data_IF_653185856133
#
_entry.id   IF_653185856133
#
_cell.length_a   1.000
_cell.length_b   1.000
_cell.length_c   1.000
_cell.angle_alpha   90.00
_cell.angle_beta   90.00
_cell.angle_gamma   90.00
#
_symmetry.space_group_name_H-M   'P 1'
#
loop_
_entity.id
_entity.type
_entity.pdbx_description
1 polymer ?
#
# COMPACT_ATOMS: atom_id res chain seq x y z
N UNK A 1 68.90 -44.10 -18.86
CA UNK A 1 68.43 -45.59 -19.77
C UNK A 1 67.20 -44.47 -20.75
N UNK A 2 68.11 -43.70 -21.59
CA UNK A 2 67.07 -43.44 -23.21
C UNK A 2 67.18 -44.38 -24.21
N UNK A 3 66.27 -44.76 -25.12
CA UNK A 3 65.78 -45.60 -25.91
C UNK A 3 64.48 -44.32 -27.03
N UNK A 4 64.56 -44.41 -28.05
CA UNK A 4 63.94 -43.42 -28.54
C UNK A 4 63.17 -44.11 -29.87
N UNK A 5 62.43 -42.68 -30.14
CA UNK A 5 60.95 -43.09 -30.92
C UNK A 5 61.85 -43.64 -32.55
N UNK A 6 60.91 -44.45 -33.19
CA UNK A 6 60.68 -44.43 -34.02
C UNK A 6 59.28 -44.81 -34.48
N UNK A 7 58.90 -44.43 -35.63
CA UNK A 7 57.65 -44.34 -36.29
C UNK A 7 57.43 -45.63 -36.85
N UNK A 8 56.42 -45.89 -37.45
CA UNK A 8 55.92 -47.01 -38.05
C UNK A 8 54.44 -46.82 -38.56
N UNK A 9 54.63 -46.58 -40.06
CA UNK A 9 53.22 -45.93 -40.65
C UNK A 9 51.76 -47.27 -40.56
N UNK A 10 51.21 -46.79 -40.22
CA UNK A 10 49.47 -47.52 -40.61
C UNK A 10 48.80 -46.97 -41.35
N UNK A 11 48.86 -47.25 -42.58
CA UNK A 11 47.66 -46.20 -43.28
C UNK A 11 46.51 -46.81 -43.14
N UNK A 12 45.23 -46.00 -42.28
CA UNK A 12 44.27 -46.24 -42.54
C UNK A 12 43.34 -45.04 -43.64
N UNK A 13 42.70 -45.87 -44.76
CA UNK A 13 42.19 -45.09 -45.96
C UNK A 13 40.86 -44.50 -45.37
N UNK A 14 40.14 -43.93 -44.81
CA UNK A 14 38.74 -43.46 -45.14
C UNK A 14 38.20 -42.34 -46.02
N UNK A 15 38.06 -42.94 -46.95
CA UNK A 15 37.14 -42.53 -47.77
C UNK A 15 36.00 -41.98 -47.31
N UNK A 16 35.58 -40.78 -46.96
CA UNK A 16 34.33 -40.39 -46.86
C UNK A 16 33.39 -39.97 -47.98
N UNK A 17 32.23 -40.68 -48.64
CA UNK A 17 31.62 -39.51 -49.70
C UNK A 17 30.69 -38.96 -49.20
N UNK A 18 30.74 -37.51 -48.21
CA UNK A 18 30.01 -36.62 -48.43
C UNK A 18 30.61 -35.31 -48.52
N UNK A 19 29.86 -34.34 -49.37
CA UNK A 19 30.16 -33.24 -50.14
C UNK A 19 29.50 -32.50 -49.06
N UNK A 20 30.40 -31.68 -48.16
CA UNK A 20 29.74 -31.00 -47.05
C UNK A 20 29.57 -29.67 -47.79
N UNK A 21 29.79 -29.24 -48.58
CA UNK A 21 29.81 -28.16 -49.33
C UNK A 21 28.31 -27.92 -49.89
N UNK A 22 27.55 -29.17 -49.89
CA UNK A 22 25.87 -28.21 -50.35
C UNK A 22 25.15 -28.06 -48.94
N UNK A 23 25.80 -28.61 -47.40
CA UNK A 23 24.74 -28.24 -46.46
C UNK A 23 24.86 -26.79 -45.81
N UNK A 24 26.48 -26.15 -45.80
CA UNK A 24 25.97 -25.29 -45.92
C UNK A 24 25.31 -23.92 -46.05
N UNK A 25 25.04 -23.81 -47.58
CA UNK A 25 23.86 -22.95 -48.00
C UNK A 25 22.37 -23.08 -46.94
N UNK A 26 22.09 -24.52 -46.81
CA UNK A 26 20.99 -24.98 -46.53
C UNK A 26 20.88 -24.39 -44.85
N UNK A 27 21.95 -25.05 -44.07
CA UNK A 27 22.22 -24.46 -42.65
C UNK A 27 22.21 -22.64 -42.62
N UNK A 28 23.13 -22.12 -43.17
CA UNK A 28 22.90 -20.72 -42.75
C UNK A 28 21.61 -20.08 -43.34
N UNK A 29 20.73 -20.64 -44.55
CA UNK A 29 19.48 -19.80 -44.83
C UNK A 29 18.55 -20.22 -43.82
N UNK A 30 18.65 -21.56 -43.17
CA UNK A 30 17.70 -21.68 -42.36
C UNK A 30 18.21 -21.49 -40.87
N UNK A 31 19.20 -21.07 -40.14
CA UNK A 31 19.58 -19.81 -39.70
C UNK A 31 18.84 -18.63 -39.57
N UNK A 32 19.59 -18.02 -40.80
CA UNK A 32 19.36 -16.66 -40.83
C UNK A 32 18.01 -16.62 -41.32
N UNK A 33 16.66 -17.42 -41.50
CA UNK A 33 15.36 -17.26 -41.46
C UNK A 33 14.61 -17.65 -40.17
N UNK A 34 15.19 -18.73 -39.31
CA UNK A 34 15.44 -18.17 -37.59
C UNK A 34 15.46 -16.82 -36.94
N UNK A 35 16.51 -16.17 -37.67
CA UNK A 35 16.97 -14.81 -36.86
C UNK A 35 16.16 -13.59 -37.36
N UNK A 36 15.62 -13.91 -38.67
CA UNK A 36 15.38 -12.77 -39.56
C UNK A 36 13.76 -12.85 -39.60
N UNK A 37 13.03 -14.17 -39.77
CA UNK A 37 11.45 -14.40 -38.99
C UNK A 37 11.10 -13.53 -38.31
N UNK A 38 11.56 -13.66 -36.95
CA UNK A 38 11.13 -13.03 -35.63
C UNK A 38 11.68 -12.06 -35.75
N UNK A 39 12.72 -11.52 -36.16
CA UNK A 39 13.42 -9.95 -36.08
C UNK A 39 11.82 -9.26 -36.40
N UNK A 40 12.24 -9.55 -37.89
CA UNK A 40 10.89 -8.72 -38.86
C UNK A 40 9.76 -9.01 -38.29
N UNK A 41 8.66 -9.95 -37.34
CA UNK A 41 8.16 -10.52 -36.45
C UNK A 41 7.77 -9.46 -35.56
N UNK A 42 8.97 -9.01 -35.00
CA UNK A 42 9.02 -7.84 -33.88
C UNK A 42 9.34 -6.57 -34.17
N UNK A 43 9.87 -6.58 -35.11
CA UNK A 43 9.71 -4.77 -36.41
C UNK A 43 8.29 -4.83 -36.72
N UNK A 44 7.60 -5.84 -37.41
CA UNK A 44 6.36 -5.55 -37.73
C UNK A 44 4.96 -5.46 -36.71
N UNK A 45 5.25 -6.31 -35.77
CA UNK A 45 5.03 -6.04 -34.19
C UNK A 45 5.62 -5.47 -33.36
N UNK A 46 5.64 -4.38 -33.44
CA UNK A 46 6.16 -3.70 -32.12
C UNK A 46 5.55 -4.08 -31.37
N UNK A 47 6.58 -4.45 -29.92
CA UNK A 47 5.36 -4.66 -28.58
C UNK A 47 4.99 -3.54 -28.21
N UNK A 48 3.73 -3.80 -28.05
CA UNK A 48 2.61 -2.49 -27.54
C UNK A 48 3.36 -1.98 -26.72
N UNK A 49 4.78 -1.34 -26.74
CA UNK A 49 5.33 -0.63 -25.49
C UNK A 49 4.78 0.52 -24.86
N UNK A 50 4.02 0.46 -24.10
CA UNK A 50 3.20 1.78 -23.66
C UNK A 50 4.16 2.38 -23.23
N UNK A 51 5.76 3.10 -24.33
CA UNK A 51 6.02 3.93 -23.21
C UNK A 51 5.51 5.56 -23.07
N UNK A 52 4.61 6.04 -23.79
CA UNK A 52 3.71 7.12 -22.88
C UNK A 52 2.91 6.43 -21.48
N UNK A 53 2.84 5.55 -21.34
CA UNK A 53 2.64 4.79 -19.81
C UNK A 53 3.78 5.07 -18.76
N UNK A 54 4.27 4.88 -19.31
CA UNK A 54 6.08 4.57 -18.33
C UNK A 54 6.30 6.36 -18.68
N UNK A 55 5.85 7.12 -18.92
CA UNK A 55 5.96 8.99 -18.84
C UNK A 55 4.59 9.55 -17.99
N UNK A 56 4.05 8.46 -18.40
CA UNK A 56 2.88 9.41 -17.67
C UNK A 56 2.76 8.96 -16.32
N UNK A 57 3.13 7.57 -15.42
CA UNK A 57 3.48 7.56 -14.28
C UNK A 57 3.99 8.47 -13.36
N UNK A 58 5.31 9.04 -13.97
CA UNK A 58 5.86 9.68 -13.44
C UNK A 58 5.74 11.12 -13.20
N UNK A 59 5.10 11.38 -14.12
CA UNK A 59 4.27 13.02 -14.78
C UNK A 59 2.38 12.74 -13.53
N UNK A 60 1.95 11.82 -13.23
CA UNK A 60 1.36 11.50 -12.41
C UNK A 60 1.22 12.03 -10.97
N UNK A 61 0.08 11.95 -10.24
CA UNK A 61 0.47 11.82 -8.24
C UNK A 61 -0.45 10.51 -8.56
N UNK A 62 -1.26 10.23 -9.17
CA UNK A 62 -2.32 8.87 -8.85
C UNK A 62 -3.14 8.11 -10.55
N UNK A 63 -2.59 7.26 -10.67
CA UNK A 63 -3.31 6.17 -12.02
C UNK A 63 -3.84 5.64 -11.71
N UNK A 64 -4.80 4.91 -12.57
CA UNK A 64 -6.31 3.59 -12.31
C UNK A 64 -6.07 3.68 -13.66
N UNK A 65 -6.23 2.06 -13.87
CA UNK A 65 -6.53 1.13 -14.77
C UNK A 65 -7.81 1.00 -15.04
N UNK A 66 -8.69 0.80 -15.87
CA UNK A 66 -9.57 -0.26 -16.15
C UNK A 66 -9.35 -0.71 -17.25
N UNK A 67 -10.41 -2.14 -17.74
CA UNK A 67 -10.19 -2.78 -18.39
C UNK A 67 -11.61 -2.42 -19.17
N UNK A 68 -11.54 -2.39 -20.20
CA UNK A 68 -12.61 -1.57 -21.08
C UNK A 68 -13.97 -2.79 -21.51
N UNK A 69 -15.11 -3.11 -21.13
CA UNK A 69 -16.43 -3.13 -21.17
C UNK A 69 -17.58 -2.97 -22.33
N UNK A 70 -17.18 -3.32 -23.72
CA UNK A 70 -18.29 -2.71 -24.59
C UNK A 70 -19.28 -3.07 -24.60
N UNK A 71 -19.74 -4.17 -23.83
CA UNK A 71 -21.08 -4.10 -23.33
C UNK A 71 -22.03 -2.91 -22.53
N UNK A 72 -21.33 -2.40 -21.80
CA UNK A 72 -21.63 -1.50 -21.00
C UNK A 72 -21.42 0.02 -21.24
N UNK A 73 -22.24 0.76 -20.70
CA UNK A 73 -22.45 2.10 -21.39
C UNK A 73 -21.07 3.06 -20.87
N UNK A 74 -20.62 3.63 -22.16
CA UNK A 74 -19.20 4.68 -21.72
C UNK A 74 -19.23 5.24 -20.21
N UNK A 75 -17.83 5.22 -19.82
CA UNK A 75 -17.85 6.13 -18.68
C UNK A 75 -18.51 7.17 -18.34
N UNK A 76 -18.79 8.38 -17.30
CA UNK A 76 -18.74 9.63 -17.17
C UNK A 76 -17.92 10.31 -17.37
N UNK A 77 -16.53 9.96 -16.97
CA UNK A 77 -15.37 10.57 -17.45
C UNK A 77 -15.34 10.68 -18.92
N UNK A 78 -15.20 9.64 -19.55
CA UNK A 78 -15.28 9.56 -21.33
C UNK A 78 -16.42 10.45 -21.62
N UNK A 79 -17.65 10.76 -21.24
CA UNK A 79 -18.86 11.40 -21.59
C UNK A 79 -18.15 12.70 -21.67
N UNK A 80 -17.52 13.05 -20.40
CA UNK A 80 -17.64 15.05 -19.81
C UNK A 80 -15.82 14.73 -20.88
N UNK A 81 -15.04 14.44 -21.53
CA UNK A 81 -14.10 14.66 -21.82
C UNK A 81 -13.63 14.43 -23.17
N UNK A 82 -14.51 13.46 -24.35
CA UNK A 82 -14.79 13.36 -25.34
C UNK A 82 -16.43 13.92 -26.04
N UNK A 83 -17.19 14.26 -25.25
CA UNK A 83 -18.26 14.30 -25.49
C UNK A 83 -19.30 12.59 -25.53
N UNK A 84 -20.44 12.87 -25.37
CA UNK A 84 -21.65 11.50 -25.72
C UNK A 84 -21.64 10.79 -26.90
N UNK A 85 -21.00 11.45 -27.77
CA UNK A 85 -20.99 10.48 -29.04
C UNK A 85 -19.96 10.04 -29.35
N UNK A 86 -18.85 10.73 -29.10
CA UNK A 86 -17.28 10.40 -29.56
C UNK A 86 -17.21 9.32 -28.32
N UNK A 87 -17.62 9.77 -27.02
CA UNK A 87 -17.19 8.34 -25.75
C UNK A 87 -17.97 7.14 -26.64
N UNK A 88 -19.21 7.10 -27.15
CA UNK A 88 -20.30 5.83 -27.41
C UNK A 88 -19.41 5.49 -28.67
N UNK A 89 -18.87 5.83 -29.29
CA UNK A 89 -18.42 5.45 -30.89
C UNK A 89 -17.00 4.76 -30.54
N UNK A 90 -15.86 5.37 -29.97
CA UNK A 90 -14.93 5.35 -29.22
C UNK A 90 -14.56 3.70 -28.22
N UNK A 91 -16.00 4.05 -27.09
CA UNK A 91 -16.27 2.92 -26.76
C UNK A 91 -16.50 1.48 -27.14
N UNK A 92 -17.14 1.27 -27.78
CA UNK A 92 -18.08 0.42 -28.91
C UNK A 92 -16.56 -0.39 -29.29
N UNK A 93 -15.26 0.20 -29.72
CA UNK A 93 -14.24 -0.31 -30.50
C UNK A 93 -13.15 -0.11 -29.72
N UNK A 94 -12.73 0.03 -28.78
CA UNK A 94 -12.29 0.10 -27.51
C UNK A 94 -11.89 -1.07 -26.73
N UNK A 95 -10.67 -1.93 -27.24
CA UNK A 95 -10.07 -3.09 -26.75
C UNK A 95 -9.15 -3.19 -25.70
N UNK A 96 -8.81 -3.46 -25.02
CA UNK A 96 -8.09 -3.66 -23.08
C UNK A 96 -8.40 -2.66 -22.59
N UNK A 97 -7.15 -1.99 -22.34
CA UNK A 97 -7.37 -1.01 -21.20
C UNK A 97 -7.47 0.24 -21.36
N UNK A 98 -8.16 1.43 -20.72
CA UNK A 98 -7.55 2.69 -20.81
C UNK A 98 -7.55 3.13 -19.10
N UNK A 99 -7.45 4.39 -18.94
CA UNK A 99 -6.43 4.96 -18.10
C UNK A 99 -6.87 6.01 -17.31
N UNK A 100 -7.18 6.29 -16.13
CA UNK A 100 -7.45 7.66 -15.61
C UNK A 100 -6.69 8.18 -14.41
N UNK A 101 -5.85 9.74 -14.55
CA UNK A 101 -5.18 10.10 -13.59
C UNK A 101 -4.96 11.52 -13.12
N UNK A 102 -4.34 11.58 -12.16
CA UNK A 102 -4.59 13.06 -11.48
C UNK A 102 -2.54 13.17 -11.24
N UNK A 103 -2.37 14.51 -12.21
CA UNK A 103 -1.20 15.44 -12.06
C UNK A 103 -0.65 15.83 -11.33
N UNK A 104 0.75 15.65 -11.12
CA UNK A 104 1.45 15.42 -10.05
C UNK A 104 1.34 16.86 -8.81
N UNK A 105 0.90 17.81 -9.55
CA UNK A 105 1.26 19.12 -8.31
C UNK A 105 -0.42 18.94 -7.71
N UNK A 106 -1.15 18.29 -8.02
CA UNK A 106 -2.66 17.48 -7.42
C UNK A 106 -3.43 18.95 -7.17
N UNK A 107 -3.50 20.07 -8.33
CA UNK A 107 -4.28 21.25 -8.05
C UNK A 107 -5.63 21.38 -9.00
N UNK A 108 -5.25 20.12 -9.90
CA UNK A 108 -6.47 19.82 -10.62
C UNK A 108 -7.11 18.52 -9.68
N UNK A 109 -8.13 19.25 -9.26
CA UNK A 109 -9.49 18.29 -8.75
C UNK A 109 -10.09 17.11 -10.18
N UNK A 110 -9.57 17.29 -11.18
CA UNK A 110 -10.33 17.01 -12.00
C UNK A 110 -9.18 15.58 -13.22
N UNK A 111 -9.86 14.28 -13.15
CA UNK A 111 -9.22 13.19 -13.86
C UNK A 111 -8.75 13.55 -15.31
N UNK A 112 -7.69 13.40 -15.67
CA UNK A 112 -7.18 13.38 -17.11
C UNK A 112 -7.72 11.72 -17.51
N UNK A 113 -7.94 11.54 -19.00
CA UNK A 113 -8.52 10.67 -19.16
C UNK A 113 -7.13 10.24 -20.45
N UNK A 114 -7.07 8.62 -20.64
CA UNK A 114 -5.83 8.46 -21.30
C UNK A 114 -6.24 7.00 -21.97
N UNK A 115 -6.48 7.30 -23.29
CA UNK A 115 -6.69 5.74 -24.39
C UNK A 115 -5.26 5.79 -25.12
N UNK A 116 -4.83 4.54 -25.49
CA UNK A 116 -4.54 3.92 -26.66
C UNK A 116 -4.86 4.49 -28.16
N UNK A 117 -4.03 5.50 -28.44
CA UNK A 117 -3.64 5.59 -29.64
C UNK A 117 -4.84 5.44 -30.99
N UNK A 118 -4.25 3.94 -31.01
CA UNK A 118 -5.24 2.80 -32.07
C UNK A 118 -6.48 3.06 -31.93
N UNK A 119 -7.39 3.60 -30.54
CA UNK A 119 -8.51 4.01 -30.68
C UNK A 119 -8.86 4.69 -31.18
N UNK A 120 -8.45 5.73 -31.84
CA UNK A 120 -8.90 6.95 -32.91
C UNK A 120 -8.25 6.41 -34.27
N UNK A 121 -8.29 5.41 -34.37
CA UNK A 121 -7.42 4.97 -36.06
C UNK A 121 -6.52 6.07 -36.80
N UNK A 122 -6.05 7.20 -36.05
CA UNK A 122 -5.18 8.00 -36.43
C UNK A 122 -3.62 7.40 -36.22
N UNK A 123 -3.23 7.70 -37.74
CA UNK A 123 -1.82 7.86 -38.09
C UNK A 123 -1.38 9.17 -37.31
N UNK A 124 0.32 9.00 -37.67
CA UNK A 124 0.82 10.18 -36.97
C UNK A 124 0.83 11.50 -36.63
N UNK A 125 -0.09 11.99 -37.50
CA UNK A 125 -0.84 13.46 -38.03
C UNK A 125 -2.29 13.66 -37.92
N UNK A 126 -2.82 12.78 -37.29
CA UNK A 126 -4.35 12.61 -37.00
C UNK A 126 -5.10 13.59 -36.13
N UNK A 127 -6.22 14.25 -36.34
CA UNK A 127 -6.25 15.47 -35.71
C UNK A 127 -6.85 14.96 -33.89
N UNK A 128 -6.40 15.30 -33.45
CA UNK A 128 -6.15 14.85 -31.29
C UNK A 128 -7.96 15.38 -31.15
N UNK A 129 -8.73 15.17 -30.35
CA UNK A 129 -9.92 15.46 -29.56
C UNK A 129 -9.55 16.73 -29.02
N UNK A 130 -10.74 17.75 -28.91
CA UNK A 130 -10.24 18.95 -27.88
C UNK A 130 -9.35 18.95 -26.12
N UNK A 131 -8.14 19.61 -26.22
CA UNK A 131 -7.76 19.50 -25.15
C UNK A 131 -6.96 18.13 -25.00
N UNK A 132 -6.60 17.34 -26.58
CA UNK A 132 -5.95 16.27 -26.04
C UNK A 132 -4.17 16.62 -26.59
N UNK A 133 -3.64 15.54 -26.11
CA UNK A 133 -2.29 15.20 -26.31
C UNK A 133 -1.67 14.31 -26.81
N UNK A 134 -1.18 14.11 -27.81
CA UNK A 134 -0.25 12.57 -27.81
C UNK A 134 0.91 12.66 -27.26
N UNK A 135 0.87 11.49 -26.63
CA UNK A 135 2.37 10.78 -25.57
C UNK A 135 3.00 9.47 -25.98
N UNK A 136 3.61 9.49 -27.41
CA UNK A 136 3.72 8.21 -27.84
C UNK A 136 2.70 7.44 -28.36
N UNK A 137 2.67 6.30 -27.56
CA UNK A 137 1.33 5.29 -28.45
C UNK A 137 -0.03 5.84 -27.38
N UNK A 138 -0.13 6.72 -26.81
CA UNK A 138 -1.27 7.03 -26.29
C UNK A 138 -2.10 8.28 -26.79
N UNK A 139 -2.88 8.84 -26.24
CA UNK A 139 -3.81 10.20 -26.36
C UNK A 139 -4.18 10.41 -24.89
N UNK A 140 -3.91 11.25 -24.48
CA UNK A 140 -4.19 11.68 -23.14
C UNK A 140 -4.96 13.07 -23.23
N UNK A 141 -6.33 13.41 -22.89
CA UNK A 141 -7.30 14.25 -23.14
C UNK A 141 -7.35 14.81 -21.31
N UNK A 142 -7.07 16.24 -21.67
CA UNK A 142 -7.13 17.27 -20.10
C UNK A 142 -8.59 17.65 -20.06
N UNK A 143 -8.92 18.04 -18.89
CA UNK A 143 -10.16 18.44 -17.94
C UNK A 143 -9.96 19.81 -19.02
N UNK A 144 -8.77 20.63 -18.80
CA UNK A 144 -9.25 22.18 -19.43
C UNK A 144 -8.06 22.20 -19.90
N UNK A 145 -7.56 23.66 -21.01
CA UNK A 145 -6.51 23.57 -21.39
C UNK A 145 -5.09 24.21 -20.48
N UNK A 146 -5.97 24.67 -19.56
CA UNK A 146 -4.22 24.75 -18.39
C UNK A 146 -3.52 23.86 -18.17
N UNK A 147 -4.44 22.75 -17.55
CA UNK A 147 -4.24 21.46 -17.21
C UNK A 147 -3.07 20.71 -18.56
N UNK A 148 -3.78 20.99 -19.59
CA UNK A 148 -3.14 20.55 -20.79
C UNK A 148 -1.84 20.79 -20.55
N UNK A 149 -1.78 22.28 -20.55
CA UNK A 149 0.02 22.88 -20.48
C UNK A 149 0.55 22.60 -19.26
N UNK A 150 0.38 22.53 -18.39
CA UNK A 150 0.46 22.14 -16.67
C UNK A 150 1.52 20.61 -17.02
N UNK A 151 0.51 19.22 -17.81
CA UNK A 151 0.98 18.15 -17.91
C UNK A 151 2.12 18.04 -19.54
N UNK A 152 2.47 19.02 -19.80
CA UNK A 152 3.26 19.70 -21.02
C UNK A 152 4.25 19.43 -20.41
N UNK A 153 4.47 20.65 -19.83
CA UNK A 153 5.62 21.36 -19.12
C UNK A 153 6.10 20.03 -18.13
N UNK A 154 5.18 19.32 -17.29
CA UNK A 154 5.70 18.27 -16.39
C UNK A 154 6.33 17.28 -17.13
N UNK A 155 5.85 16.93 -18.22
CA UNK A 155 6.04 15.56 -19.09
C UNK A 155 7.58 15.81 -20.03
N UNK A 156 7.93 17.32 -20.41
CA UNK A 156 9.38 17.88 -20.91
C UNK A 156 10.55 17.65 -19.04
N UNK A 157 9.77 18.50 -18.13
CA UNK A 157 10.65 17.68 -17.15
C UNK A 157 11.34 16.31 -16.78
N UNK A 158 10.08 15.74 -17.02
CA UNK A 158 10.68 14.62 -16.17
C UNK A 158 10.54 13.06 -17.44
N UNK A 159 11.72 13.11 -18.21
CA UNK A 159 12.22 12.03 -18.54
C UNK A 159 12.94 11.14 -18.40
N UNK A 160 12.65 10.41 -16.96
CA UNK A 160 12.98 9.45 -16.40
C UNK A 160 12.77 8.39 -16.69
N UNK A 161 13.08 7.39 -17.41
CA UNK A 161 13.02 5.88 -17.19
C UNK A 161 12.35 4.68 -16.26
N UNK A 162 11.33 4.44 -15.67
CA UNK A 162 10.64 3.62 -14.65
C UNK A 162 11.61 2.75 -14.30
N UNK A 163 12.26 2.56 -13.15
CA UNK A 163 12.97 1.27 -12.96
C UNK A 163 12.21 1.15 -11.24
N UNK A 164 13.23 -0.75 -11.55
CA UNK A 164 12.11 -1.31 -10.02
C UNK A 164 11.24 -1.26 -9.57
N UNK A 165 10.67 -0.84 -8.68
CA UNK A 165 9.28 -0.90 -8.38
C UNK A 165 8.36 -0.26 -9.26
N UNK A 166 8.70 0.73 -9.98
CA UNK A 166 7.87 1.74 -10.64
C UNK A 166 7.48 0.94 -11.72
N UNK A 167 8.95 0.25 -12.67
CA UNK A 167 8.57 -0.26 -13.56
C UNK A 167 7.72 -1.86 -13.83
N UNK A 168 7.77 -2.25 -12.57
CA UNK A 168 6.52 -3.33 -11.68
C UNK A 168 5.48 -2.49 -11.97
N UNK A 169 5.11 -1.17 -11.53
CA UNK A 169 3.64 -0.77 -11.49
C UNK A 169 3.32 -0.48 -12.83
N UNK A 170 4.05 0.12 -14.27
CA UNK A 170 3.79 -0.20 -15.24
C UNK A 170 3.35 -1.19 -15.85
N UNK A 171 3.89 -2.14 -15.62
CA UNK A 171 3.35 -3.46 -16.05
C UNK A 171 2.16 -3.66 -15.12
N UNK A 172 2.00 -3.90 -14.48
CA UNK A 172 0.09 -3.76 -13.39
C UNK A 172 -0.64 -3.11 -14.21
N UNK A 173 -0.21 -1.60 -14.52
CA UNK A 173 -1.20 -0.77 -15.30
C UNK A 173 -1.45 -1.19 -16.71
N UNK A 174 -0.89 -2.25 -17.77
CA UNK A 174 -1.09 -2.72 -18.79
C UNK A 174 -1.80 -4.02 -18.68
N UNK A 175 -1.83 -4.80 -17.84
CA UNK A 175 -2.11 -5.75 -17.43
C UNK A 175 -4.24 -6.35 -17.03
N UNK A 176 -4.23 -5.37 -16.21
CA UNK A 176 -5.33 -5.33 -15.04
C UNK A 176 -5.77 -3.89 -14.50
N UNK A 177 -7.15 -4.30 -13.92
CA UNK A 177 -7.39 -3.27 -13.00
C UNK A 177 -6.67 -3.12 -11.83
N UNK A 178 -5.84 -1.63 -12.05
CA UNK A 178 -5.27 -1.75 -10.48
C UNK A 178 -4.95 -0.07 -10.82
N UNK A 179 -4.03 0.45 -9.63
CA UNK A 179 -3.76 1.50 -9.00
C UNK A 179 -2.72 1.98 -8.92
N UNK A 180 -1.84 2.99 -9.43
CA UNK A 180 -0.37 3.42 -8.87
C UNK A 180 -0.55 4.80 -8.13
N UNK A 181 0.02 4.58 -7.21
CA UNK A 181 0.67 6.51 -6.61
C UNK A 181 1.69 6.73 -6.13
N UNK A 182 1.55 8.27 -6.03
CA UNK A 182 2.79 8.50 -5.55
C UNK A 182 2.60 8.88 -3.75
N UNK A 183 4.16 10.31 -3.33
CA UNK A 183 3.78 10.06 -2.20
C UNK A 183 2.43 11.56 -1.88
N UNK A 184 2.73 12.32 -3.25
CA UNK A 184 1.65 13.47 -3.47
C UNK A 184 0.09 12.37 -3.12
N UNK A 185 -0.36 12.04 -4.12
CA UNK A 185 -1.34 11.28 -3.94
C UNK A 185 -2.05 10.90 -2.76
N UNK A 186 -0.68 10.40 -1.82
CA UNK A 186 -1.49 9.52 -0.50
C UNK A 186 -1.55 10.29 0.92
N UNK A 187 -0.59 11.52 0.52
CA UNK A 187 -1.20 12.71 1.35
C UNK A 187 -1.74 13.03 1.10
N UNK A 188 -2.74 13.90 -0.34
CA UNK A 188 -4.09 14.51 0.20
C UNK A 188 -4.95 13.22 0.18
N UNK A 189 -5.06 12.33 -0.12
CA UNK A 189 -5.73 11.17 0.10
C UNK A 189 -6.00 10.69 1.85
N UNK A 190 -5.32 10.58 2.38
CA UNK A 190 -5.03 10.13 3.80
C UNK A 190 -4.88 11.43 4.55
N UNK A 191 -4.63 12.65 4.23
CA UNK A 191 -4.53 14.30 5.29
C UNK A 191 -3.93 13.87 6.29
N UNK A 192 -4.65 14.30 7.52
CA UNK A 192 -4.25 14.19 8.52
C UNK A 192 -3.46 12.25 9.41
N UNK A 193 -3.80 11.74 8.51
CA UNK A 193 -3.46 10.20 8.77
C UNK A 193 -1.59 10.11 7.85
N UNK A 194 -1.68 10.95 6.89
CA UNK A 194 -0.23 10.77 6.14
C UNK A 194 0.92 10.38 6.97
N UNK A 195 0.77 11.09 8.37
CA UNK A 195 2.58 10.03 8.97
C UNK A 195 2.46 8.88 9.25
N UNK A 196 1.03 8.20 9.46
CA UNK A 196 1.51 6.79 9.72
C UNK A 196 1.39 5.88 8.30
N UNK A 197 1.05 6.49 7.31
CA UNK A 197 1.71 6.11 6.00
C UNK A 197 2.84 6.25 5.22
N UNK A 198 3.34 6.29 5.90
CA UNK A 198 5.46 6.82 5.42
C UNK A 198 6.20 5.35 4.84
N UNK A 199 5.35 4.28 5.07
CA UNK A 199 6.08 3.44 4.51
C UNK A 199 5.45 2.70 3.40
N UNK A 200 4.62 3.53 3.02
CA UNK A 200 3.78 3.24 2.12
C UNK A 200 3.46 4.20 0.70
N UNK A 201 4.80 5.49 1.04
CA UNK A 201 4.38 6.45 0.33
C UNK A 201 3.91 6.60 -1.45
N UNK A 202 4.70 5.27 -2.39
CA UNK A 202 4.18 4.79 -3.05
C UNK A 202 4.57 3.41 -3.65
N UNK A 203 3.37 3.41 -4.36
CA UNK A 203 3.19 1.96 -4.56
C UNK A 203 2.43 1.52 -5.94
N UNK A 204 1.91 0.18 -6.22
CA UNK A 204 0.77 -0.22 -7.18
C UNK A 204 0.49 -0.95 -6.33
N UNK A 205 -1.00 -1.05 -6.77
CA UNK A 205 -2.37 -2.43 -6.10
C UNK A 205 -3.16 -2.84 -7.31
N UNK A 206 -3.02 -4.46 -7.46
CA UNK A 206 -4.39 -4.72 -8.60
C UNK A 206 -5.44 -5.18 -7.67
N UNK A 207 -6.58 -4.91 -8.23
CA UNK A 207 -7.83 -4.49 -7.95
C UNK A 207 -8.24 -6.10 -8.92
N UNK A 208 -9.38 -6.39 -7.75
CA UNK A 208 -9.86 -7.88 -8.23
C UNK A 208 -11.61 -7.82 -7.05
N UNK A 209 -12.31 -8.33 -7.53
CA UNK A 209 -13.84 -8.37 -7.00
C UNK A 209 -13.74 -10.02 -6.61
N UNK A 210 -14.50 -9.98 -5.38
CA UNK A 210 -14.54 -11.38 -4.56
C UNK A 210 -16.34 -11.71 -4.73
N UNK A 211 -16.90 -10.66 -4.99
CA UNK A 211 -18.66 -10.98 -5.01
C UNK A 211 -19.32 -10.39 -3.55
N UNK A 212 -18.78 -10.09 -2.67
CA UNK A 212 -18.79 -9.28 -1.39
C UNK A 212 -18.33 -8.32 -1.10
N UNK A 213 -17.11 -7.81 -2.03
CA UNK A 213 -16.07 -6.94 -2.12
C UNK A 213 -15.31 -6.66 -2.91
N UNK A 214 -14.23 -5.67 -2.34
CA UNK A 214 -12.85 -5.35 -3.22
C UNK A 214 -11.88 -6.43 -2.63
N UNK A 215 -11.03 -6.96 -3.47
CA UNK A 215 -9.28 -7.85 -3.00
C UNK A 215 -8.67 -6.84 -3.48
N UNK A 216 -7.13 -6.84 -2.92
CA UNK A 216 -6.31 -6.08 -3.95
C UNK A 216 -4.62 -6.58 -3.29
N UNK A 217 -3.95 -6.72 -4.31
CA UNK A 217 -2.63 -7.35 -3.75
C UNK A 217 -1.44 -6.49 -4.31
N UNK A 218 -0.29 -5.87 -4.22
CA UNK A 218 0.89 -5.52 -4.53
C UNK A 218 1.80 -4.95 -3.97
N UNK A 219 2.39 -4.06 -4.58
CA UNK A 219 3.86 -3.48 -3.76
C UNK A 219 3.87 -2.04 -3.39
N UNK A 220 4.30 -1.74 -2.29
CA UNK A 220 4.80 -0.19 -2.05
C UNK A 220 6.15 0.08 -1.37
N UNK A 221 6.33 0.81 -1.44
CA UNK A 221 8.04 1.65 -0.84
C UNK A 221 7.87 3.23 -0.32
N UNK A 222 8.52 2.77 1.11
CA UNK A 222 8.97 4.00 1.28
C UNK A 222 9.66 5.08 1.25
N UNK A 223 10.27 4.47 0.22
CA UNK A 223 12.00 5.50 -0.74
C UNK A 223 11.41 5.82 -2.23
N UNK A 224 11.42 6.64 -3.10
CA UNK A 224 11.26 6.96 -4.65
C UNK A 224 12.71 6.49 -5.05
N UNK A 225 12.20 5.61 -6.64
CA UNK A 225 13.29 5.15 -6.99
C UNK A 225 13.85 3.91 -6.30
N UNK A 226 13.13 2.78 -6.02
CA UNK A 226 13.54 2.10 -5.62
C UNK A 226 13.88 0.73 -6.51
N UNK A 227 15.19 1.00 -6.65
CA UNK A 227 15.81 -0.04 -7.97
C UNK A 227 16.14 -1.71 -7.39
N UNK A 228 15.22 -1.87 -6.40
CA UNK A 228 15.41 -3.24 -5.73
C UNK A 228 14.51 -4.21 -6.43
N UNK A 229 14.90 -5.35 -6.13
CA UNK A 229 14.20 -6.67 -6.85
C UNK A 229 13.11 -6.79 -6.20
N UNK A 230 12.43 -7.58 -7.17
CA UNK A 230 10.51 -7.42 -6.13
C UNK A 230 10.90 -8.58 -4.78
N UNK A 231 10.03 -8.70 -3.30
CA UNK A 231 9.97 -9.40 -2.57
C UNK A 231 10.06 -10.41 -3.31
N UNK A 232 10.53 -11.50 -2.73
CA UNK A 232 9.81 -13.16 -2.56
C UNK A 232 8.14 -12.83 -2.11
N UNK A 233 7.33 -13.06 -2.89
CA UNK A 233 5.71 -13.44 -2.99
C UNK A 233 5.60 -14.16 -1.14
N UNK A 234 5.28 -13.39 -0.40
CA UNK A 234 4.75 -14.64 0.64
C UNK A 234 4.11 -15.57 0.46
N UNK A 235 4.64 -16.82 0.87
CA UNK A 235 3.54 -18.20 0.63
C UNK A 235 2.42 -17.77 1.05
N UNK A 236 0.78 -17.57 -0.01
CA UNK A 236 -0.30 -17.16 -0.17
C UNK A 236 -0.30 -16.56 1.49
N UNK A 237 -0.13 -15.27 1.60
CA UNK A 237 -1.03 -14.91 2.83
C UNK A 237 -2.81 -15.85 2.55
N UNK A 238 -3.22 -16.10 3.15
CA UNK A 238 -5.20 -16.21 3.48
C UNK A 238 -5.84 -15.20 3.66
N UNK A 239 -6.00 -15.35 1.95
CA UNK A 239 -7.07 -14.03 1.60
C UNK A 239 -7.85 -13.47 2.80
N UNK A 240 -7.78 -12.06 2.97
CA UNK A 240 -8.07 -11.39 3.91
C UNK A 240 -9.57 -11.69 4.04
N UNK A 241 -10.37 -12.03 3.15
CA UNK A 241 -12.01 -12.02 2.98
C UNK A 241 -11.95 -13.44 3.94
N UNK A 242 -11.48 -13.95 4.85
CA UNK A 242 -11.95 -15.00 5.85
C UNK A 242 -11.23 -14.59 7.42
N UNK A 243 -11.15 -13.36 7.89
CA UNK A 243 -11.33 -13.09 8.75
C UNK A 243 -12.40 -12.47 9.60
N UNK A 244 -12.73 -13.13 10.88
CA UNK A 244 -13.65 -12.64 11.42
C UNK A 244 -13.72 -11.56 11.12
N UNK A 245 -15.67 -10.60 11.19
CA UNK A 245 -15.77 -9.41 11.07
C UNK A 245 -15.09 -9.08 12.63
N UNK A 246 -14.74 -7.43 12.60
CA UNK A 246 -14.58 -6.81 13.97
C UNK A 246 -15.50 -7.20 15.27
N UNK A 247 -15.71 -6.95 16.34
CA UNK A 247 -16.44 -6.80 17.37
C UNK A 247 -17.14 -5.49 17.25
N UNK A 248 -18.90 -5.18 17.28
CA UNK A 248 -19.29 -4.15 16.96
C UNK A 248 -18.46 -2.90 17.57
N UNK A 249 -18.29 -3.24 18.87
CA UNK A 249 -17.78 -2.31 19.89
C UNK A 249 -16.31 -1.74 19.17
N UNK A 250 -15.22 -2.41 18.49
CA UNK A 250 -14.27 -2.35 18.19
C UNK A 250 -14.03 -1.90 16.56
N UNK A 251 -13.44 -0.10 16.75
CA UNK A 251 -13.49 0.21 15.50
C UNK A 251 -12.50 0.07 14.44
N UNK A 252 -11.18 -0.05 15.24
CA UNK A 252 -9.93 -0.03 14.39
C UNK A 252 -9.29 -1.34 15.36
N UNK A 253 -8.31 -2.09 14.82
CA UNK A 253 -7.16 -2.92 15.46
C UNK A 253 -5.79 -2.93 14.49
N UNK A 254 -4.75 -2.97 15.11
CA UNK A 254 -3.88 -2.61 14.22
C UNK A 254 -2.70 -3.22 14.88
N UNK A 255 -2.17 -4.33 14.64
CA UNK A 255 -1.05 -5.20 14.62
C UNK A 255 0.15 -5.10 14.42
N UNK A 256 0.95 -5.18 14.82
CA UNK A 256 2.72 -5.48 14.48
C UNK A 256 3.62 -6.08 14.93
N UNK A 257 4.63 -6.57 14.60
CA UNK A 257 5.68 -7.21 14.83
C UNK A 257 6.61 -5.77 15.86
N UNK A 258 6.38 -4.63 15.25
CA UNK A 258 7.75 -3.18 15.34
C UNK A 258 6.57 -2.09 15.48
N UNK A 259 6.55 -1.39 16.41
CA UNK A 259 5.67 0.18 17.03
C UNK A 259 6.42 1.23 16.13
N UNK A 260 7.88 1.16 15.45
CA UNK A 260 8.08 2.43 14.53
C UNK A 260 7.78 1.92 13.06
N UNK A 261 7.33 0.79 12.53
CA UNK A 261 6.67 0.60 11.27
C UNK A 261 5.70 1.67 11.38
N UNK A 262 4.53 2.23 12.62
CA UNK A 262 3.11 2.84 12.41
C UNK A 262 4.37 4.70 12.89
N UNK A 263 4.81 4.48 14.05
CA UNK A 263 5.47 5.46 14.44
C UNK A 263 6.40 6.22 14.12
N UNK A 264 7.55 5.48 13.41
CA UNK A 264 9.02 6.62 13.81
C UNK A 264 8.97 7.74 12.91
N UNK A 265 7.89 7.84 12.09
CA UNK A 265 8.05 9.58 12.02
C UNK A 265 8.01 10.45 12.65
N UNK A 266 6.49 9.99 13.95
CA UNK A 266 6.20 11.08 15.07
C UNK A 266 7.69 10.75 15.99
N UNK A 267 8.44 9.58 15.91
CA UNK A 267 9.48 9.82 16.92
C UNK A 267 10.84 10.63 16.37
N UNK A 268 10.88 10.76 15.34
CA UNK A 268 11.86 11.72 14.54
C UNK A 268 11.45 13.15 14.46
N UNK A 269 10.55 12.89 14.40
CA UNK A 269 10.07 14.77 14.02
C UNK A 269 10.74 15.42 15.32
N UNK A 270 11.27 16.72 15.17
CA UNK A 270 11.94 17.41 16.19
C UNK A 270 10.68 17.79 17.15
N UNK A 271 9.91 18.49 16.50
CA UNK A 271 8.53 19.17 17.32
C UNK A 271 7.77 18.26 17.76
N UNK A 272 8.12 16.89 17.89
CA UNK A 272 6.91 16.21 18.90
C UNK A 272 8.25 15.67 19.58
N UNK A 273 8.86 15.26 19.12
CA UNK A 273 10.39 14.42 20.00
C UNK A 273 10.79 15.91 21.21
N UNK A 274 10.19 16.69 20.86
CA UNK A 274 11.03 17.64 22.27
C UNK A 274 10.07 17.49 23.47
N UNK A 275 8.68 17.77 22.67
CA UNK A 275 7.93 17.65 24.17
C UNK A 275 7.39 16.06 24.53
N UNK A 276 8.00 15.29 23.92
CA UNK A 276 7.87 14.19 24.23
C UNK A 276 8.83 13.52 25.49
N UNK A 277 9.95 14.38 25.35
CA UNK A 277 11.25 14.20 26.43
C UNK A 277 10.53 15.29 27.64
N UNK A 278 10.51 16.51 27.19
CA UNK A 278 10.37 18.06 28.28
C UNK A 278 9.07 17.30 29.02
N UNK A 279 7.52 17.02 28.84
CA UNK A 279 6.67 17.12 29.44
C UNK A 279 6.28 15.63 29.68
N UNK A 280 6.95 14.68 29.14
CA UNK A 280 6.70 12.70 29.44
C UNK A 280 8.01 12.46 29.47
N UNK A 281 8.73 12.73 29.48
CA UNK A 281 10.17 12.07 30.30
C UNK A 281 11.03 10.99 28.82
N UNK A 282 10.36 10.65 27.77
CA UNK A 282 10.16 9.73 26.92
C UNK A 282 11.37 10.11 26.34
N UNK A 283 13.09 9.64 26.59
CA UNK A 283 14.02 9.85 26.22
C UNK A 283 14.13 8.96 25.01
N UNK A 284 15.56 9.32 24.14
CA UNK A 284 16.20 8.85 22.99
C UNK A 284 15.64 6.91 22.98
N UNK A 285 16.63 6.68 23.96
CA UNK A 285 16.75 4.75 23.94
C UNK A 285 15.81 4.50 24.39
N UNK A 286 15.08 5.17 25.28
CA UNK A 286 13.14 4.55 25.57
C UNK A 286 12.58 4.69 24.27
N UNK A 287 12.50 5.33 23.55
CA UNK A 287 11.79 5.88 22.26
C UNK A 287 12.18 4.59 21.41
N UNK A 288 13.39 4.84 21.28
CA UNK A 288 14.43 3.60 20.58
C UNK A 288 13.24 2.06 20.84
N UNK A 289 13.71 1.50 21.92
CA UNK A 289 13.21 0.03 22.65
C UNK A 289 11.63 0.50 22.51
N UNK A 290 10.74 1.36 22.71
CA UNK A 290 9.56 1.55 22.60
C UNK A 290 8.71 1.09 21.43
N UNK A 291 9.78 1.85 20.25
CA UNK A 291 9.85 1.17 18.54
C UNK A 291 9.90 -0.06 17.88
N UNK A 292 10.81 -0.56 19.06
CA UNK A 292 10.91 -1.96 18.31
C UNK A 292 10.61 -3.03 19.08
N UNK A 293 9.30 -2.67 19.78
CA UNK A 293 8.17 -3.62 21.02
C UNK A 293 6.83 -3.87 19.59
N UNK A 294 6.60 -5.38 19.75
CA UNK A 294 5.54 -5.43 19.26
C UNK A 294 4.27 -5.01 20.09
N UNK A 295 3.25 -5.12 19.04
CA UNK A 295 2.29 -3.96 19.70
C UNK A 295 0.94 -4.48 18.96
N UNK A 296 -0.02 -4.39 20.03
CA UNK A 296 -1.41 -3.71 19.64
C UNK A 296 -2.59 -2.88 20.00
N UNK A 297 -2.93 -2.27 18.90
CA UNK A 297 -3.59 -0.61 18.79
C UNK A 297 -5.07 -0.91 18.31
N UNK A 298 -6.02 -0.71 19.40
CA UNK A 298 -7.16 -0.61 19.47
C UNK A 298 -7.89 0.90 20.01
N UNK A 299 -8.93 0.66 18.80
CA UNK A 299 -10.05 1.65 18.83
C UNK A 299 -10.90 0.84 19.08
N UNK A 300 -11.86 1.60 20.33
CA UNK A 300 -13.42 0.70 20.43
C UNK A 300 -14.38 2.31 20.66
N UNK A 301 -15.69 2.24 19.78
CA UNK A 301 -16.52 3.31 20.26
C UNK A 301 -17.04 3.10 21.94
N UNK A 302 -17.17 3.93 22.51
CA UNK A 302 -17.93 4.68 23.61
C UNK A 302 -19.63 5.29 22.85
N UNK A 303 -20.45 4.61 23.67
CA UNK A 303 -21.79 4.85 24.00
C UNK A 303 -22.19 6.02 24.43
N UNK A 304 -20.97 6.55 25.58
CA UNK A 304 -21.52 7.67 26.59
C UNK A 304 -20.12 8.31 26.96
N UNK A 305 -20.28 9.68 28.13
CA UNK A 305 -19.12 9.97 28.19
C UNK A 305 -18.82 11.11 27.22
N UNK A 306 -17.55 11.93 27.96
CA UNK A 306 -16.88 13.30 26.92
C UNK A 306 -16.14 12.48 25.89
N UNK A 307 -16.04 11.30 25.55
CA UNK A 307 -15.39 10.68 24.53
C UNK A 307 -16.02 10.26 23.67
N UNK A 308 -15.65 9.77 22.07
CA UNK A 308 -16.46 8.95 21.09
C UNK A 308 -15.96 7.89 21.12
N UNK A 309 -15.01 7.53 21.29
CA UNK A 309 -13.98 6.59 21.35
C UNK A 309 -12.75 6.50 22.12
N UNK A 310 -12.13 5.55 22.67
CA UNK A 310 -10.96 5.09 23.81
C UNK A 310 -9.92 4.23 22.31
N UNK A 311 -8.57 4.65 22.80
CA UNK A 311 -7.69 4.30 22.13
C UNK A 311 -6.74 3.70 23.32
N UNK A 312 -6.80 2.15 22.79
CA UNK A 312 -5.70 1.32 23.80
C UNK A 312 -4.78 0.95 22.96
N UNK A 313 -3.32 1.26 23.42
CA UNK A 313 -2.01 0.61 22.84
C UNK A 313 -0.97 -0.67 23.84
N UNK A 314 -1.35 -2.03 23.35
CA UNK A 314 -0.62 -2.53 24.48
C UNK A 314 0.73 -3.00 23.86
N UNK A 315 1.76 -3.43 24.65
CA UNK A 315 3.15 -3.74 24.02
C UNK A 315 3.51 -4.97 24.89
N UNK A 316 4.61 -5.73 24.01
CA UNK A 316 5.26 -7.14 24.67
C UNK A 316 6.60 -6.33 25.27
N UNK A 317 6.54 -5.98 26.28
CA UNK A 317 7.80 -5.15 27.20
C UNK A 317 8.87 -6.39 26.92
N UNK A 318 8.34 -7.90 27.60
CA UNK A 318 9.24 -9.14 27.47
C UNK A 318 9.90 -8.58 29.09
N UNK A 319 11.19 -9.03 29.48
CA UNK A 319 12.30 -9.43 30.16
C UNK A 319 12.57 -7.36 30.82
N UNK A 320 11.89 -6.35 29.75
CA UNK A 320 12.66 -5.32 30.11
C UNK A 320 11.86 -4.59 31.13
N UNK A 321 10.86 -5.06 32.22
CA UNK A 321 9.91 -4.52 32.81
C UNK A 321 10.43 -3.82 33.91
N UNK A 322 11.40 -3.82 34.45
CA UNK A 322 12.19 -2.78 35.71
C UNK A 322 12.48 -1.65 34.82
N UNK A 323 13.09 -1.40 33.51
CA UNK A 323 12.97 -0.21 32.82
C UNK A 323 12.09 0.56 32.53
N UNK A 324 10.71 -0.09 32.20
CA UNK A 324 9.40 0.17 32.43
C UNK A 324 8.60 0.72 33.48
N UNK A 325 8.85 0.67 34.48
CA UNK A 325 8.28 0.93 36.08
C UNK A 325 8.92 1.84 36.19
N UNK A 326 10.09 2.27 36.01
CA UNK A 326 11.49 3.57 36.20
C UNK A 326 10.66 4.52 35.33
N UNK A 327 10.62 4.35 34.47
CA UNK A 327 9.75 5.37 33.31
C UNK A 327 8.52 5.78 34.01
N UNK A 328 7.59 4.77 33.85
CA UNK A 328 6.52 5.02 34.36
C UNK A 328 6.23 5.95 36.04
N UNK A 329 7.20 5.54 36.69
CA UNK A 329 7.28 6.03 38.07
C UNK A 329 7.45 7.90 37.35
N UNK A 330 8.53 8.00 36.82
CA UNK A 330 8.71 9.41 36.18
C UNK A 330 7.78 10.06 35.73
N UNK A 331 6.71 9.59 34.71
CA UNK A 331 5.68 9.74 34.11
C UNK A 331 5.06 10.50 35.10
N UNK A 332 4.57 9.78 35.97
CA UNK A 332 3.43 9.98 37.60
C UNK A 332 3.52 10.93 37.93
N UNK A 333 5.40 11.41 38.12
CA UNK A 333 4.98 12.68 38.80
C UNK A 333 5.29 13.86 37.41
N UNK A 334 5.49 13.86 36.24
CA UNK A 334 5.40 14.75 35.42
C UNK A 334 3.93 14.77 34.88
N UNK A 335 3.00 13.71 34.58
CA UNK A 335 1.30 14.06 34.79
C UNK A 335 0.83 14.90 36.07
N UNK A 336 1.34 14.19 37.17
CA UNK A 336 0.74 15.63 38.24
C UNK A 336 1.01 16.93 38.38
N UNK A 337 2.14 16.98 37.98
CA UNK A 337 2.72 18.69 37.22
C UNK A 337 2.01 19.08 36.67
N UNK A 338 1.47 18.84 35.42
CA UNK A 338 0.37 18.88 34.80
C UNK A 338 -1.17 18.82 35.21
N UNK A 339 -1.51 19.28 36.26
CA UNK A 339 -2.58 19.20 36.95
C UNK A 339 -3.25 17.72 36.71
N UNK A 340 -2.98 16.78 36.29
CA UNK A 340 -3.90 15.66 36.63
C UNK A 340 -3.69 14.84 38.01
N UNK A 341 -5.04 14.44 38.58
CA UNK A 341 -4.76 13.65 39.74
C UNK A 341 -5.24 11.96 39.38
N UNK A 342 -4.26 11.00 40.47
CA UNK A 342 -4.30 9.81 39.82
C UNK A 342 -5.91 9.33 41.01
N UNK A 343 -6.58 8.77 40.52
CA UNK A 343 -7.97 8.16 40.67
C UNK A 343 -7.83 6.95 42.08
N UNK A 344 -8.24 7.37 42.77
CA UNK A 344 -7.76 6.29 43.74
C UNK A 344 -8.62 4.91 43.39
N UNK A 345 -8.82 3.61 43.42
CA UNK A 345 -9.19 2.06 43.15
C UNK A 345 -10.46 2.01 43.78
N UNK A 346 -11.33 2.18 43.51
CA UNK A 346 -12.69 2.24 43.90
C UNK A 346 -12.79 1.23 45.00
N UNK A 347 -13.98 1.22 45.67
CA UNK A 347 -14.14 0.44 46.87
C UNK A 347 -14.42 -1.11 46.29
N UNK A 348 -13.59 -2.10 46.34
CA UNK A 348 -14.40 -3.57 45.30
C UNK A 348 -13.37 -3.86 44.66
N UNK A 349 -12.44 -2.47 44.34
CA UNK A 349 -11.75 -3.15 42.47
C UNK A 349 -9.98 -3.52 43.56
N UNK A 350 -10.16 -5.10 43.03
CA UNK A 350 -8.41 -4.95 43.73
C UNK A 350 -7.74 -4.51 42.59
N UNK A 351 -7.10 -3.46 43.03
CA UNK A 351 -5.62 -2.75 42.97
C UNK A 351 -4.82 -3.96 41.96
N UNK A 352 -4.93 -3.90 40.62
CA UNK A 352 -3.22 -4.69 40.03
C UNK A 352 -2.44 -3.60 40.34
N UNK A 353 -1.38 -4.49 40.87
CA UNK A 353 -0.09 -3.65 41.15
C UNK A 353 0.49 -2.80 39.67
N UNK A 354 1.44 -1.47 40.01
CA UNK A 354 1.47 -0.67 39.08
C UNK A 354 0.36 -0.60 37.74
N UNK A 355 -0.61 -0.61 38.18
CA UNK A 355 -2.25 0.17 37.09
C UNK A 355 -1.64 1.64 37.64
N UNK A 356 -2.33 2.69 37.19
CA UNK A 356 -2.63 3.97 37.71
C UNK A 356 -3.19 4.40 36.16
N UNK A 357 -4.65 5.24 36.74
CA UNK A 357 -5.67 5.82 36.23
C UNK A 357 -5.58 7.23 36.31
N UNK A 358 -5.77 8.07 35.72
CA UNK A 358 -5.72 9.32 35.40
C UNK A 358 -6.86 10.41 35.25
N UNK A 359 -7.34 11.29 36.17
CA UNK A 359 -8.60 12.08 35.96
C UNK A 359 -8.31 14.02 35.85
N UNK A 360 -8.88 14.44 35.14
CA UNK A 360 -9.00 15.64 35.35
C UNK A 360 -9.38 16.50 36.79
N UNK A 361 -9.24 17.70 36.92
CA UNK A 361 -10.09 18.34 37.97
C UNK A 361 -11.63 18.16 38.02
N UNK A 362 -12.53 18.02 36.92
CA UNK A 362 -13.68 17.68 37.01
C UNK A 362 -13.76 16.05 37.08
N UNK A 363 -13.30 15.40 37.56
CA UNK A 363 -13.56 14.05 37.59
C UNK A 363 -13.65 12.87 36.10
N UNK A 364 -13.54 13.72 35.62
CA UNK A 364 -13.74 12.94 34.02
C UNK A 364 -11.84 12.08 33.73
N UNK A 365 -12.10 10.78 33.46
CA UNK A 365 -11.58 9.79 33.38
C UNK A 365 -10.51 9.77 32.24
N UNK A 366 -9.44 10.23 32.00
CA UNK A 366 -8.12 11.12 30.58
C UNK A 366 -7.62 9.87 30.39
N UNK A 367 -7.13 9.04 30.97
CA UNK A 367 -6.63 7.73 30.43
C UNK A 367 -5.57 7.22 31.90
N UNK A 368 -4.82 6.31 31.16
CA UNK A 368 -4.20 5.17 32.31
C UNK A 368 -3.10 4.12 32.02
N UNK A 369 -2.39 3.25 32.56
CA UNK A 369 -2.09 2.07 32.02
C UNK A 369 -1.86 1.41 32.91
N UNK A 370 -2.20 -0.32 32.63
CA UNK A 370 -1.50 -1.38 33.91
C UNK A 370 -0.76 -2.40 33.08
N UNK A 371 -0.07 -2.89 34.07
CA UNK A 371 0.14 -4.27 33.97
C UNK A 371 -1.03 -5.46 33.34
N UNK A 372 -0.46 -6.08 32.40
CA UNK A 372 -0.96 -7.39 32.05
C UNK A 372 -0.84 -8.64 32.74
N UNK A 373 -1.11 -9.10 33.68
CA UNK A 373 -0.49 -10.14 34.10
C UNK A 373 -0.14 -11.32 33.16
N UNK A 374 1.49 -11.73 33.00
CA UNK A 374 1.53 -12.78 31.78
C UNK A 374 0.94 -13.89 32.34
N UNK A 375 0.80 -14.87 31.21
CA UNK A 375 -0.14 -15.79 30.88
C UNK A 375 1.41 -16.75 31.15
N UNK A 376 1.55 -17.56 31.39
CA UNK A 376 2.37 -18.96 32.14
C UNK A 376 3.45 -18.74 30.76
N UNK A 377 4.64 -18.52 30.26
CA UNK A 377 5.82 -18.84 29.20
C UNK A 377 5.41 -17.71 27.99
N UNK A 378 4.38 -16.34 28.08
CA UNK A 378 4.58 -15.41 27.49
C UNK A 378 5.05 -14.33 28.14
N UNK A 379 5.92 -13.23 27.77
CA UNK A 379 6.44 -12.11 27.89
C UNK A 379 5.34 -10.75 28.60
N UNK A 380 5.92 -10.15 29.45
CA UNK A 380 4.98 -9.41 30.33
C UNK A 380 4.56 -8.34 29.30
N UNK A 381 3.50 -7.96 29.67
CA UNK A 381 2.55 -6.52 28.43
C UNK A 381 2.29 -5.30 29.26
N UNK A 382 2.22 -4.18 28.95
CA UNK A 382 2.19 -3.16 29.07
C UNK A 382 1.16 -2.07 28.49
N UNK A 383 -0.41 -1.94 28.80
CA UNK A 383 -1.27 -1.47 28.14
C UNK A 383 -1.58 -0.38 28.80
N UNK A 384 -1.15 0.81 27.77
CA UNK A 384 -1.41 1.85 27.50
C UNK A 384 -3.45 2.41 27.18
N UNK A 385 -4.26 3.45 27.74
CA UNK A 385 -5.26 3.77 27.17
C UNK A 385 -5.76 5.37 27.12
N UNK A 386 -6.14 5.62 26.47
CA UNK A 386 -7.02 7.16 26.46
C UNK A 386 -8.30 7.07 26.47
N UNK A 387 -9.53 7.79 26.89
CA UNK A 387 -9.85 7.64 27.68
C UNK A 387 -10.84 6.76 29.02
N UNK A 388 -11.84 6.06 28.88
CA UNK A 388 -12.25 5.01 30.38
C UNK A 388 -11.31 4.50 30.74
N UNK A 389 -11.60 3.43 31.58
CA UNK A 389 -10.87 2.31 31.57
C UNK A 389 -11.68 1.08 30.71
N UNK A 390 -10.23 0.32 29.97
CA UNK A 390 -10.95 -0.79 29.68
C UNK A 390 -11.95 -1.84 30.00
N UNK A 391 -12.98 -1.65 29.68
CA UNK A 391 -13.75 -3.45 30.66
C UNK A 391 -13.51 -4.30 29.62
N UNK A 392 -13.38 -5.56 29.67
CA UNK A 392 -13.44 -6.62 29.57
C UNK A 392 -12.04 -7.38 29.49
N UNK A 393 -11.67 -8.82 29.04
CA UNK A 393 -10.83 -9.70 29.13
C UNK A 393 -9.20 -8.63 27.98
N UNK A 394 -8.60 -8.53 28.43
CA UNK A 394 -7.41 -8.16 27.24
C UNK A 394 -6.62 -9.44 26.34
N UNK A 395 -6.98 -9.54 25.15
CA UNK A 395 -6.29 -10.43 24.67
C UNK A 395 -5.00 -9.97 24.46
N UNK A 396 -3.56 -11.40 24.71
CA UNK A 396 -2.19 -10.78 24.26
C UNK A 396 -1.69 -10.41 23.44
N UNK A 397 -1.26 -9.45 23.58
CA UNK A 397 -0.09 -8.60 22.53
C UNK A 397 0.85 -9.53 22.25
N UNK A 398 1.55 -10.53 23.19
CA UNK A 398 2.61 -10.90 22.73
C UNK A 398 1.93 -12.41 22.14
N UNK A 399 0.50 -12.67 22.09
CA UNK A 399 -0.27 -13.87 21.00
C UNK A 399 0.55 -13.14 19.71
N UNK A 400 0.71 -11.88 19.23
CA UNK A 400 0.83 -11.65 17.94
C UNK A 400 2.33 -12.23 17.43
N UNK A 401 2.37 -13.32 17.55
CA UNK A 401 3.07 -14.35 16.00
C UNK A 401 1.84 -13.87 15.13
N UNK A 402 2.16 -12.40 14.32
CA UNK A 402 1.95 -12.70 12.99
C UNK A 402 2.59 -13.60 12.01
N UNK A 403 1.42 -14.55 11.12
CA UNK A 403 2.14 -15.56 10.85
C UNK A 403 3.02 -14.83 9.94
N UNK A 404 4.13 -16.05 9.51
CA UNK A 404 5.68 -15.58 9.24
C UNK A 404 5.75 -14.61 8.12
N UNK A 405 6.53 -13.29 8.41
CA UNK A 405 6.71 -12.27 7.46
C UNK A 405 5.75 -11.20 7.60
N UNK A 406 4.20 -11.14 8.40
CA UNK A 406 3.47 -10.06 8.27
C UNK A 406 3.69 -9.01 9.16
N UNK A 407 4.14 -7.87 8.97
CA UNK A 407 4.98 -6.89 9.62
C UNK A 407 3.75 -5.80 9.74
N UNK A 408 2.68 -5.73 9.50
CA UNK A 408 1.72 -4.52 9.74
C UNK A 408 0.24 -5.74 9.57
N UNK A 409 -0.53 -5.67 10.46
CA UNK A 409 -1.71 -6.27 10.02
C UNK A 409 -3.37 -5.24 10.38
N UNK A 410 -3.89 -4.57 10.01
CA UNK A 410 -4.81 -3.48 10.06
C UNK A 410 -6.24 -4.23 10.02
N UNK A 411 -7.49 -4.56 10.54
CA UNK A 411 -8.67 -4.07 10.39
C UNK A 411 -9.62 -2.92 11.04
N UNK A 412 -10.56 -2.77 10.02
CA UNK A 412 -11.01 -1.77 10.59
C UNK A 412 -12.71 -1.64 10.09
N UNK A 413 -13.46 -0.73 10.55
CA UNK A 413 -15.19 -0.37 10.21
C UNK A 413 -14.95 0.79 9.42
N UNK A 414 -14.79 1.13 8.65
CA UNK A 414 -14.88 2.75 7.62
C UNK A 414 -15.59 3.43 7.98
N UNK A 415 -16.94 2.85 7.53
CA UNK A 415 -18.47 3.43 7.88
C UNK A 415 -18.78 4.13 9.36
N UNK A 416 -18.23 3.47 10.35
CA UNK A 416 -18.37 4.04 11.42
C UNK A 416 -17.50 4.63 12.03
N UNK A 417 -16.40 4.59 11.55
CA UNK A 417 -14.81 5.51 11.70
C UNK A 417 -15.47 6.86 10.82
N UNK A 418 -15.76 6.78 9.70
CA UNK A 418 -16.60 8.05 9.17
C UNK A 418 -17.51 9.02 10.27
N UNK A 419 -18.54 8.10 10.52
CA UNK A 419 -19.80 8.58 11.43
C UNK A 419 -19.08 9.16 12.48
N UNK A 420 -18.08 8.77 12.39
CA UNK A 420 -17.75 9.88 14.14
C UNK A 420 -16.22 10.82 13.49
N UNK A 421 -16.36 10.86 12.13
CA UNK A 421 -15.22 11.67 11.46
C UNK A 421 -13.87 11.64 12.41
N UNK A 422 -13.53 10.49 12.18
CA UNK A 422 -12.08 9.79 12.23
C UNK A 422 -11.29 9.44 10.95
N UNK A 423 -11.98 9.73 10.09
CA UNK A 423 -11.97 9.40 8.81
C UNK A 423 -11.52 10.83 7.89
N UNK A 424 -10.60 10.59 7.23
CA UNK A 424 -10.47 12.24 6.35
C UNK A 424 -11.56 12.31 5.18
N UNK A 425 -12.19 13.21 4.69
CA UNK A 425 -12.98 13.37 3.70
C UNK A 425 -12.80 13.59 2.22
N UNK A 426 -10.87 13.13 1.79
CA UNK A 426 -10.45 12.81 1.10
C UNK A 426 -10.33 11.37 0.27
N UNK A 427 -10.58 10.84 1.54
CA UNK A 427 -10.74 9.40 1.56
C UNK A 427 -12.23 8.68 0.05
N UNK A 428 -11.51 7.67 -0.57
CA UNK A 428 -13.22 7.78 -1.62
C UNK A 428 -14.21 6.74 -0.58
N UNK A 429 -15.38 7.72 -1.45
CA UNK A 429 -16.80 7.44 -0.78
C UNK A 429 -16.77 5.89 -0.26
N UNK A 430 -16.28 4.88 -1.56
CA UNK A 430 -16.34 3.84 -1.60
C UNK A 430 -15.74 2.95 -0.37
N UNK A 431 -14.29 3.97 0.24
CA UNK A 431 -13.90 3.43 1.26
C UNK A 431 -14.72 3.82 2.44
N UNK A 432 -14.62 5.02 2.52
CA UNK A 432 -15.90 5.57 3.72
C UNK A 432 -17.00 4.76 4.34
N UNK A 433 -17.64 4.19 2.48
CA UNK A 433 -19.37 3.32 3.09
C UNK A 433 -18.84 2.08 3.26
N UNK A 434 -17.35 1.06 3.96
CA UNK A 434 -17.37 -0.03 4.00
C UNK A 434 -17.62 -0.52 5.60
N UNK A 435 -18.26 -1.52 5.46
CA UNK A 435 -18.60 -2.17 6.46
C UNK A 435 -16.96 -2.70 7.19
N UNK A 436 -16.11 -3.14 6.43
CA UNK A 436 -15.06 -4.02 7.02
C UNK A 436 -13.75 -3.62 5.96
N UNK A 437 -12.67 -3.34 6.44
CA UNK A 437 -11.27 -3.61 5.76
C UNK A 437 -10.55 -4.03 6.42
N UNK A 438 -9.50 -4.75 4.94
CA UNK A 438 -8.56 -5.55 6.01
C UNK A 438 -7.07 -5.00 5.24
N UNK A 439 -6.09 -5.28 5.95
CA UNK A 439 -4.80 -4.67 5.31
C UNK A 439 -3.48 -5.74 5.95
N UNK A 440 -2.93 -6.04 5.04
CA UNK A 440 -1.87 -6.89 5.76
C UNK A 440 -0.64 -6.34 4.74
N UNK A 441 0.53 -5.39 5.52
CA UNK A 441 1.83 -5.55 5.03
C UNK A 441 2.74 -6.62 5.26
N UNK A 442 3.41 -7.24 4.52
CA UNK A 442 4.19 -7.88 4.12
C UNK A 442 6.14 -7.52 4.05
N UNK A 443 6.74 -7.57 5.09
CA UNK A 443 8.14 -6.61 4.86
C UNK A 443 8.99 -8.17 4.43
N UNK A 444 9.74 -8.18 3.52
CA UNK A 444 10.93 -9.09 3.40
C UNK A 444 11.03 -9.31 4.57
N UNK A 445 11.94 -10.40 4.83
CA UNK A 445 13.32 -10.21 6.43
C UNK A 445 14.26 -9.56 5.45
N UNK A 446 14.85 -8.82 6.33
CA UNK A 446 15.93 -8.37 6.33
C UNK A 446 17.25 -8.46 6.70
N UNK A 447 18.24 -8.84 6.21
CA UNK A 447 19.36 -8.93 6.31
C UNK A 447 19.55 -8.14 7.90
N UNK A 448 20.59 -8.50 8.89
CA UNK A 448 20.30 -7.83 10.19
C UNK A 448 21.48 -6.13 10.28
N UNK A 449 20.62 -5.44 9.46
CA UNK A 449 20.85 -4.30 9.25
C UNK A 449 20.26 -3.09 9.37
N UNK A 450 18.78 -2.95 8.72
CA UNK A 450 17.82 -2.68 8.49
C UNK A 450 16.67 -2.66 8.13
N UNK A 451 14.92 -1.95 8.23
CA UNK A 451 14.23 -2.15 7.58
C UNK A 451 14.20 -2.41 6.49
N UNK A 452 13.58 -3.45 5.58
CA UNK A 452 13.40 -2.83 3.75
C UNK A 452 12.49 -1.89 3.67
N UNK A 453 12.70 -1.13 2.97
CA UNK A 453 11.73 -0.05 2.86
C UNK A 453 10.88 -0.31 1.32
N UNK A 454 10.79 -1.76 1.20
CA UNK A 454 9.72 -2.38 0.19
C UNK A 454 8.69 -3.42 1.14
N UNK A 455 7.62 -3.15 0.60
CA UNK A 455 6.36 -3.77 1.60
C UNK A 455 5.22 -4.29 0.22
N UNK A 456 5.18 -5.79 0.48
CA UNK A 456 4.17 -6.72 0.33
C UNK A 456 2.79 -6.04 0.93
N UNK A 457 1.65 -5.88 -0.15
CA UNK A 457 0.62 -5.57 0.42
C UNK A 457 -0.40 -6.14 -0.03
N UNK A 458 -1.65 -6.75 0.86
CA UNK A 458 -2.58 -7.16 0.60
C UNK A 458 -4.09 -6.50 1.25
N UNK A 459 -5.19 -6.97 0.83
CA UNK A 459 -6.50 -6.65 1.66
C UNK A 459 -7.19 -6.85 1.02
N UNK A 460 -8.68 -6.52 1.43
CA UNK A 460 -9.87 -6.66 1.36
C UNK A 460 -10.52 -5.53 1.75
N UNK A 461 -12.30 -4.89 0.98
CA UNK A 461 -12.66 -3.86 1.79
C UNK A 461 -13.88 -4.36 1.10
N UNK A 462 -15.07 -5.12 2.31
CA UNK A 462 -16.34 -5.74 2.33
C UNK A 462 -17.30 -4.40 2.31
N UNK A 463 -17.77 -4.03 1.46
CA UNK A 463 -18.94 -2.98 1.12
C UNK A 463 -20.46 -3.66 1.63
N UNK A 464 -21.14 -2.64 2.03
CA UNK A 464 -22.59 -3.13 2.68
C UNK A 464 -23.42 -3.33 1.93
N UNK A 465 -23.83 -4.57 1.91
CA UNK A 465 -25.27 -4.96 0.45
C UNK A 465 -25.87 -3.75 0.56
N UNK A 466 -26.55 -4.04 -0.34
CA UNK A 466 -27.52 -2.52 -0.66
C UNK A 466 -28.70 -3.55 0.08
N UNK A 467 -29.21 -3.19 1.08
CA UNK A 467 -30.79 -3.81 1.91
C UNK A 467 -31.23 -4.07 0.62
N UNK A 468 -32.09 -4.99 0.62
CA UNK A 468 -33.04 -5.54 -0.16
C UNK A 468 -34.29 -5.07 0.34
N UNK A 469 -34.50 -3.28 0.29
CA UNK A 469 -35.10 -2.60 1.40
C UNK A 469 -36.57 -2.53 -0.22
N UNK A 470 -37.78 -3.32 0.05
CA UNK A 470 -38.84 -2.54 -0.26
C UNK A 470 -39.53 -2.71 -1.39
N UNK A 471 -39.43 -4.13 -2.14
CA UNK A 471 -40.42 -4.48 -3.37
C UNK A 471 -41.49 -4.85 -2.48
N UNK A 472 -42.43 -3.73 -1.90
CA UNK A 472 -43.81 -3.76 -1.94
C UNK A 472 -44.51 -4.07 -3.23
N UNK A 473 -45.44 -5.09 -3.02
CA UNK A 473 -46.52 -5.56 -4.14
C UNK A 473 -47.60 -4.26 -3.61
N UNK A 474 -48.06 -3.35 -4.73
CA UNK A 474 -49.27 -3.05 -4.82
C UNK A 474 -49.39 -2.04 -6.22
#
# INVERSE_FOLDING_TARGET
MSFPLTALAGKWNWRWPFSWQALLPVTTVVVASLILVPAVQLRRFPRSNAAGLERLLTASALIQSFAADPGREAPPLWQRRLGRESAARLWIRQRGSWWQFWGRHGDGAEAFLALPARAFGLGDSGALPPNGLRLDDLVVIAPDPLSRQLLQEDLRRNLRTPRGLQERCVQRLRSGQSVAWSRTALAQLAGPLSPLLQRYQQGCLELGSDGAGLVWQGESSATEDLAGPSPALPPQPLLPSRRPALPASLLLEVKGERLDLLFQTLFTRQLIRQPLVERYGLMPPLSDRLGSLPFELRLRRLASGPFQASLELQLAVGKDRPAWDAWLLSLRTNLEGQGLTLQAPGAGVSSVPGSSTWQRQDDSVVGGWRWIRPVAGLPAELQFFLGPVPVGTVGSAAGVHSPDGVAISLQARPADLAAISLLPPGLPVVVRQAEQLEWLSVSPASKPAGLSPLSWLTGSLKLAQPSAGGGGRR
#
